data_IF_801674395139
#
_entry.id   IF_801674395139
#
_cell.length_a   1.000
_cell.length_b   1.000
_cell.length_c   1.000
_cell.angle_alpha   90.00
_cell.angle_beta   90.00
_cell.angle_gamma   90.00
#
_symmetry.space_group_name_H-M   'P 1'
#
loop_
_entity.id
_entity.type
_entity.pdbx_description
1 polymer ?
#
# COMPACT_ATOMS: atom_id res chain seq x y z
N UNK A 1 9.72 15.58 21.24
CA UNK A 1 9.51 15.07 20.17
C UNK A 1 10.03 13.47 19.70
N UNK A 2 9.29 12.14 20.01
CA UNK A 2 9.66 11.43 20.05
C UNK A 2 9.45 10.75 18.19
N UNK A 3 10.62 10.76 17.37
CA UNK A 3 10.39 9.34 16.14
C UNK A 3 10.12 8.96 16.39
N UNK A 4 8.96 8.83 16.14
CA UNK A 4 8.26 7.30 16.11
C UNK A 4 8.93 5.93 15.04
N UNK A 5 9.32 7.04 13.71
CA UNK A 5 9.36 6.59 12.52
C UNK A 5 10.82 5.95 12.26
N UNK A 6 12.02 5.77 12.97
CA UNK A 6 12.98 5.41 12.88
C UNK A 6 13.20 4.50 14.35
N UNK A 7 13.63 3.33 13.57
CA UNK A 7 13.80 2.22 14.62
C UNK A 7 15.30 1.54 13.91
N UNK A 8 15.93 1.99 14.55
CA UNK A 8 17.78 1.75 14.43
C UNK A 8 17.81 -0.13 14.18
N UNK A 9 17.28 -1.00 14.52
CA UNK A 9 17.23 -2.27 14.19
C UNK A 9 16.22 -3.03 13.21
N UNK A 10 15.57 -1.86 12.50
CA UNK A 10 14.42 -1.91 11.28
C UNK A 10 14.77 -3.31 10.60
N UNK A 11 16.00 -4.05 10.29
CA UNK A 11 16.08 -4.31 8.95
C UNK A 11 16.93 -5.96 9.44
N UNK A 12 17.19 -5.68 11.32
CA UNK A 12 17.68 -7.09 11.54
C UNK A 12 16.23 -7.51 12.34
N UNK A 13 15.39 -6.88 12.91
CA UNK A 13 14.33 -6.87 13.45
C UNK A 13 13.30 -7.59 13.17
N UNK A 14 12.83 -9.02 13.36
CA UNK A 14 11.97 -10.12 12.53
C UNK A 14 10.67 -9.67 12.67
N UNK A 15 9.90 -8.71 13.71
CA UNK A 15 9.45 -8.52 14.10
C UNK A 15 8.55 -7.18 12.84
N UNK A 16 9.89 -6.21 12.65
CA UNK A 16 9.54 -5.49 11.39
C UNK A 16 8.99 -6.66 9.71
N UNK A 17 9.93 -7.14 9.85
CA UNK A 17 10.12 -8.01 8.41
C UNK A 17 8.42 -9.00 8.59
N UNK A 18 8.11 -9.02 9.75
CA UNK A 18 6.75 -9.97 9.40
C UNK A 18 6.09 -8.81 9.10
N UNK A 19 5.44 -7.34 9.79
CA UNK A 19 5.10 -6.75 9.78
C UNK A 19 4.41 -6.13 7.91
N UNK A 20 5.96 -6.24 7.42
CA UNK A 20 6.07 -5.45 6.00
C UNK A 20 5.10 -6.45 5.10
N UNK A 21 5.48 -7.59 5.42
CA UNK A 21 4.63 -9.14 5.07
C UNK A 21 3.25 -8.89 5.03
N UNK A 22 3.04 -8.64 6.14
CA UNK A 22 1.21 -7.99 6.34
C UNK A 22 0.54 -6.97 5.71
N UNK A 23 1.47 -5.82 5.95
CA UNK A 23 0.88 -5.16 5.44
C UNK A 23 0.34 -4.61 4.26
N UNK A 24 1.16 -5.37 2.88
CA UNK A 24 0.57 -5.67 1.58
C UNK A 24 -0.73 -6.68 1.75
N UNK A 25 -0.47 -7.92 2.86
CA UNK A 25 -1.59 -8.45 2.38
C UNK A 25 -2.98 -7.85 3.09
N UNK A 26 -2.64 -7.15 4.02
CA UNK A 26 -3.99 -6.10 4.28
C UNK A 26 -4.31 -5.39 3.79
N UNK A 27 -3.73 -4.55 2.72
CA UNK A 27 -3.95 -3.71 1.53
C UNK A 27 -4.71 -4.22 0.66
N UNK A 28 -4.07 -5.24 0.19
CA UNK A 28 -4.83 -6.12 -0.62
C UNK A 28 -5.93 -6.72 -0.18
N UNK A 29 -5.82 -7.53 0.82
CA UNK A 29 -7.26 -8.18 1.53
C UNK A 29 -8.40 -6.92 1.81
N UNK A 30 -8.27 -5.48 2.59
CA UNK A 30 -8.96 -4.36 2.30
C UNK A 30 -9.50 -3.89 0.81
N UNK A 31 -8.94 -3.83 0.47
CA UNK A 31 -8.59 -3.22 -0.87
C UNK A 31 -9.41 -4.22 -2.15
N UNK A 32 -9.09 -5.11 -2.67
CA UNK A 32 -8.90 -6.39 -3.24
C UNK A 32 -9.87 -7.47 -3.17
N UNK A 33 -10.65 -7.83 -1.76
CA UNK A 33 -11.32 -8.54 -1.36
C UNK A 33 -12.70 -9.01 -2.34
N UNK A 34 -12.75 -8.65 -3.62
CA UNK A 34 -14.03 -8.87 -4.33
C UNK A 34 -15.12 -7.73 -4.40
N UNK A 35 -14.95 -6.82 -3.64
CA UNK A 35 -15.71 -5.86 -4.20
C UNK A 35 -14.77 -4.42 -4.73
N UNK A 36 -14.70 -4.58 -6.35
CA UNK A 36 -13.89 -3.87 -7.19
C UNK A 36 -14.44 -2.21 -7.06
N UNK A 37 -15.50 -2.46 -6.59
CA UNK A 37 -16.43 -1.10 -7.02
C UNK A 37 -16.03 0.24 -6.42
N UNK A 38 -15.52 0.26 -5.25
CA UNK A 38 -14.78 1.57 -4.81
C UNK A 38 -13.19 1.27 -5.33
N UNK A 39 -12.48 0.46 -5.63
CA UNK A 39 -10.74 0.60 -6.43
C UNK A 39 -10.27 1.26 -7.51
N UNK A 40 -10.13 1.74 -7.24
CA UNK A 40 -9.81 3.17 -8.40
C UNK A 40 -8.61 2.22 -8.99
N UNK A 41 -7.70 1.13 -8.93
CA UNK A 41 -6.40 1.10 -9.62
C UNK A 41 -7.29 -0.28 -10.80
N UNK A 42 -8.75 -0.53 -9.90
CA UNK A 42 -9.33 -1.60 -11.23
C UNK A 42 -10.11 -0.61 -11.91
N UNK A 43 -11.03 0.61 -11.70
CA UNK A 43 -11.41 1.21 -12.73
C UNK A 43 -10.82 1.86 -13.57
N UNK A 44 -9.20 2.21 -13.22
CA UNK A 44 -8.56 2.30 -14.20
C UNK A 44 -8.45 1.41 -15.59
N UNK A 45 -7.96 0.23 -14.90
CA UNK A 45 -7.81 -0.89 -15.90
C UNK A 45 -9.33 -1.19 -16.69
N UNK A 46 -10.47 -1.41 -16.22
CA UNK A 46 -11.79 -1.24 -17.14
C UNK A 46 -11.62 -0.25 -18.08
N UNK A 47 -11.03 0.74 -18.23
CA UNK A 47 -10.97 1.98 -18.30
C UNK A 47 -10.26 2.22 -19.57
N UNK A 48 -9.53 0.43 -19.40
CA UNK A 48 -8.20 1.00 -20.73
C UNK A 48 -7.16 1.65 -20.18
N UNK A 49 -7.08 2.91 -18.92
CA UNK A 49 -6.30 3.78 -18.60
C UNK A 49 -4.73 3.09 -17.95
N UNK A 50 -3.99 3.79 -18.38
CA UNK A 50 -2.26 3.48 -17.78
C UNK A 50 -2.52 3.59 -15.75
N UNK A 51 -2.26 3.11 -15.02
CA UNK A 51 -2.32 3.25 -13.73
C UNK A 51 -0.92 3.72 -13.02
N UNK A 52 -0.90 4.50 -12.57
CA UNK A 52 -0.02 5.42 -11.56
C UNK A 52 0.52 4.46 -10.38
N UNK A 53 1.95 4.35 -10.61
CA UNK A 53 2.53 3.49 -9.72
C UNK A 53 2.19 4.03 -7.91
N UNK A 54 2.12 4.97 -7.86
CA UNK A 54 1.70 5.50 -7.05
C UNK A 54 0.37 5.47 -6.70
N UNK A 55 -0.50 5.55 -7.65
CA UNK A 55 -2.18 5.39 -7.36
C UNK A 55 -2.36 4.13 -6.22
N UNK A 56 -3.29 4.67 -5.06
CA UNK A 56 -3.47 3.71 -4.04
C UNK A 56 -4.87 3.43 -4.30
N UNK A 57 -5.57 2.14 -3.88
CA UNK A 57 -7.09 1.47 -4.11
C UNK A 57 -8.09 2.70 -4.03
N UNK A 58 -7.79 3.39 -2.77
CA UNK A 58 -8.47 4.14 -2.38
C UNK A 58 -8.92 5.69 -3.23
N UNK A 59 -7.78 5.96 -3.96
CA UNK A 59 -8.18 7.10 -5.08
C UNK A 59 -7.25 7.92 -4.61
N UNK A 60 -6.05 7.79 -3.96
CA UNK A 60 -5.07 9.23 -3.51
C UNK A 60 -4.32 8.53 -3.95
N UNK A 61 -3.00 9.35 -4.04
CA UNK A 61 -1.65 9.27 -5.04
C UNK A 61 -0.42 9.41 -3.35
N UNK A 62 0.39 8.42 -3.45
CA UNK A 62 1.28 8.65 -2.02
C UNK A 62 2.16 9.44 -2.95
N UNK A 63 3.22 10.38 -2.34
CA UNK A 63 4.57 10.84 -3.02
C UNK A 63 5.27 9.65 -2.53
N UNK A 64 6.35 9.77 -3.88
CA UNK A 64 7.14 8.60 -3.65
C UNK A 64 8.06 9.35 -2.28
N UNK A 65 8.47 8.58 -1.88
CA UNK A 65 9.33 8.72 0.01
C UNK A 65 10.69 8.69 -1.05
N UNK A 66 11.42 9.51 -1.36
CA UNK A 66 13.25 9.84 -1.63
C UNK A 66 13.62 8.97 -0.72
#
# INVERSE_FOLDING_TARGET
>A
MKHFDYCPHRDACKVCQFFEQYAVKTVINAYCQGDYQTCQRYQYREAGQPIPDNLLPAGFQVEAVD
#
